data_IF_564364683151
#
_entry.id   IF_564364683151
#
_cell.length_a   1.000
_cell.length_b   1.000
_cell.length_c   1.000
_cell.angle_alpha   90.00
_cell.angle_beta   90.00
_cell.angle_gamma   90.00
#
_symmetry.space_group_name_H-M   'P 1'
#
loop_
_entity.id
_entity.type
_entity.pdbx_description
1 polymer ?
#
# COMPACT_ATOMS: atom_id res chain seq x y z
N UNK A 1 32.01 -7.60 -23.45
CA UNK A 1 30.81 -7.58 -22.87
C UNK A 1 30.64 -5.95 -21.79
N UNK A 2 30.34 -5.23 -21.59
CA UNK A 2 30.18 -4.38 -20.39
C UNK A 2 28.95 -4.59 -19.23
N UNK A 3 29.50 -4.79 -18.60
CA UNK A 3 28.07 -4.81 -17.49
C UNK A 3 27.91 -3.51 -16.84
N UNK A 4 26.41 -3.35 -17.15
CA UNK A 4 25.83 -1.86 -16.48
C UNK A 4 25.72 -1.94 -15.19
N UNK A 5 26.95 -1.78 -14.54
CA UNK A 5 26.43 -0.96 -13.37
C UNK A 5 25.83 -0.60 -12.68
N UNK A 6 24.09 -0.82 -12.19
CA UNK A 6 23.26 0.60 -11.98
C UNK A 6 24.52 1.41 -11.01
N UNK A 7 23.90 2.76 -11.88
CA UNK A 7 24.19 3.61 -10.74
C UNK A 7 23.94 3.61 -9.61
N UNK A 8 24.27 3.73 -7.96
CA UNK A 8 24.39 4.21 -6.74
C UNK A 8 23.13 5.26 -6.99
N UNK A 9 21.55 4.68 -6.41
CA UNK A 9 20.56 5.58 -6.37
C UNK A 9 20.76 6.01 -5.03
N UNK A 10 20.70 7.38 -4.59
CA UNK A 10 20.54 8.43 -3.99
C UNK A 10 19.37 7.94 -2.92
N UNK A 11 19.16 8.38 -1.87
CA UNK A 11 18.17 8.54 -0.63
C UNK A 11 16.81 8.71 -0.95
N UNK A 12 17.37 9.79 -1.55
CA UNK A 12 16.24 10.88 -1.97
C UNK A 12 15.47 10.31 -3.15
N UNK A 13 16.26 10.06 -4.37
CA UNK A 13 15.84 9.00 -5.55
C UNK A 13 14.74 7.71 -5.44
N UNK A 14 14.95 6.88 -3.35
CA UNK A 14 13.93 5.74 -3.51
C UNK A 14 12.82 6.30 -3.10
N UNK A 15 11.92 5.44 -4.01
CA UNK A 15 10.86 4.87 -3.69
C UNK A 15 10.26 3.80 -3.27
N UNK A 16 9.01 3.68 -2.48
CA UNK A 16 8.89 2.21 -1.85
C UNK A 16 7.31 2.18 -2.83
N UNK A 17 7.19 1.05 -3.57
CA UNK A 17 5.99 0.39 -4.01
C UNK A 17 5.48 -0.48 -3.43
N UNK A 18 3.73 -0.10 -3.40
CA UNK A 18 2.70 -0.93 -2.66
C UNK A 18 1.91 -1.03 -3.84
N UNK A 19 1.55 -2.40 -3.93
CA UNK A 19 0.61 -3.10 -5.01
C UNK A 19 -0.79 -3.33 -4.07
N UNK A 20 -1.79 -2.98 -4.80
CA UNK A 20 -3.08 -3.75 -3.98
C UNK A 20 -3.51 -4.38 -4.91
N UNK A 21 -3.41 -6.07 -4.59
CA UNK A 21 -4.01 -7.26 -5.13
C UNK A 21 -5.37 -7.48 -4.73
N UNK A 22 -5.83 -8.08 -5.98
CA UNK A 22 -6.88 -8.25 -6.05
C UNK A 22 -8.14 -7.68 -5.27
N UNK A 23 -7.70 -6.28 -5.79
CA UNK A 23 -9.10 -5.26 -5.40
C UNK A 23 -10.15 -5.37 -5.85
N UNK A 24 -11.46 -5.16 -5.43
CA UNK A 24 -12.75 -5.74 -6.11
C UNK A 24 -13.27 -4.44 -6.41
N UNK A 25 -12.81 -3.77 -7.58
CA UNK A 25 -14.00 -2.50 -7.79
C UNK A 25 -14.29 -2.98 -9.47
N UNK A 26 -15.24 -3.27 -9.52
CA UNK A 26 -16.20 -3.19 -10.97
C UNK A 26 -17.14 -2.34 -10.94
N UNK A 27 -17.90 -1.99 -11.55
CA UNK A 27 -19.21 -1.29 -12.30
C UNK A 27 -20.48 -2.08 -12.58
N UNK A 28 -21.52 -2.13 -12.20
CA UNK A 28 -22.48 -2.38 -12.50
C UNK A 28 -23.69 -1.33 -13.03
N UNK A 29 -24.58 -1.83 -13.69
CA UNK A 29 -25.49 -0.90 -14.31
C UNK A 29 -26.61 -1.17 -13.29
N UNK A 30 -27.06 0.06 -12.90
CA UNK A 30 -28.17 -0.17 -11.66
C UNK A 30 -29.37 1.01 -12.56
N UNK A 31 -30.45 0.40 -12.66
CA UNK A 31 -31.42 1.46 -13.73
C UNK A 31 -30.86 2.17 -14.45
N UNK A 32 -30.44 3.43 -14.54
CA UNK A 32 -30.17 4.01 -16.10
C UNK A 32 -28.86 4.55 -14.84
N UNK A 33 -28.17 4.64 -14.29
CA UNK A 33 -26.89 4.68 -13.51
C UNK A 33 -26.25 3.79 -13.53
N UNK A 34 -24.64 4.20 -13.41
CA UNK A 34 -23.35 3.05 -13.02
C UNK A 34 -23.22 3.44 -11.80
N UNK A 35 -23.19 2.14 -10.83
CA UNK A 35 -22.65 2.10 -9.45
C UNK A 35 -21.59 1.29 -9.31
N UNK A 36 -21.02 1.56 -8.69
CA UNK A 36 -19.51 0.63 -8.08
C UNK A 36 -20.24 -0.58 -7.15
N UNK A 37 -19.74 -1.57 -7.79
CA UNK A 37 -20.16 -3.14 -6.98
C UNK A 37 -19.72 -3.28 -6.01
N UNK A 38 -20.92 -3.19 -4.85
CA UNK A 38 -20.45 -3.37 -3.47
C UNK A 38 -21.76 -4.45 -2.85
N UNK A 39 -21.19 -4.80 -1.52
CA UNK A 39 -22.32 -6.04 -0.58
C UNK A 39 -23.52 -5.77 -0.62
N UNK A 40 -23.70 -4.08 0.37
CA UNK A 40 -24.89 -3.82 0.61
C UNK A 40 -25.95 -3.48 0.15
N UNK A 41 -25.35 -2.33 -1.07
CA UNK A 41 -26.48 -1.91 -1.80
C UNK A 41 -27.03 -2.96 -3.03
N UNK A 42 -26.19 -4.05 -3.31
CA UNK A 42 -26.01 -4.80 -4.82
C UNK A 42 -26.48 -6.29 -4.07
N UNK A 43 -26.98 -6.55 -3.32
CA UNK A 43 -26.79 -7.61 -2.69
C UNK A 43 -27.66 -8.80 -3.82
N UNK A 44 -28.68 -8.03 -3.74
CA UNK A 44 -29.57 -8.98 -5.46
C UNK A 44 -29.26 -9.29 -6.73
N UNK A 45 -28.19 -8.21 -7.20
CA UNK A 45 -27.44 -8.36 -8.27
C UNK A 45 -25.98 -9.24 -8.09
N UNK A 46 -25.87 -9.52 -7.10
CA UNK A 46 -24.75 -10.50 -6.61
C UNK A 46 -25.68 -11.75 -6.84
N UNK A 47 -26.42 -12.26 -5.96
CA UNK A 47 -27.16 -13.38 -6.21
C UNK A 47 -27.98 -13.87 -7.09
N UNK A 48 -28.14 -12.50 -8.17
CA UNK A 48 -28.44 -13.17 -9.42
C UNK A 48 -27.27 -14.01 -10.76
N UNK A 49 -26.30 -13.04 -10.02
CA UNK A 49 -25.28 -13.79 -10.83
C UNK A 49 -24.32 -15.05 -10.44
N UNK A 50 -25.06 -15.56 -9.04
CA UNK A 50 -24.10 -16.51 -8.47
C UNK A 50 -22.96 -16.22 -7.61
N UNK A 51 -22.76 -14.93 -7.62
CA UNK A 51 -21.54 -14.43 -6.40
C UNK A 51 -21.72 -14.40 -4.99
N UNK A 52 -20.67 -14.19 -4.41
CA UNK A 52 -20.76 -14.03 -2.91
C UNK A 52 -20.31 -12.54 -2.75
N UNK A 53 -20.97 -12.12 -1.40
CA UNK A 53 -21.34 -11.10 -1.00
C UNK A 53 -19.63 -10.44 -0.28
N UNK A 54 -18.53 -11.19 -0.49
CA UNK A 54 -16.47 -11.19 -0.19
C UNK A 54 -16.05 -10.94 -1.14
N UNK A 55 -16.91 -10.92 -2.30
CA UNK A 55 -16.20 -10.37 -3.71
C UNK A 55 -16.81 -9.30 -4.16
N UNK A 56 -17.36 -8.20 -3.37
CA UNK A 56 -17.70 -6.76 -3.77
C UNK A 56 -17.59 -6.06 -2.56
N UNK A 57 -16.37 -6.08 -1.91
CA UNK A 57 -16.17 -4.99 -0.81
C UNK A 57 -14.30 -3.81 -1.41
N UNK A 58 -15.17 -3.16 -2.31
CA UNK A 58 -14.45 -1.66 -2.54
C UNK A 58 -14.00 -0.85 -1.16
N UNK A 59 -14.79 -1.12 -0.21
CA UNK A 59 -14.07 -0.58 1.03
C UNK A 59 -12.81 -0.79 1.56
N UNK A 60 -12.45 -2.12 1.45
CA UNK A 60 -11.27 -2.47 1.55
C UNK A 60 -10.44 -1.92 0.98
N UNK A 61 -10.33 -1.39 -0.53
CA UNK A 61 -9.48 -0.48 -1.22
C UNK A 61 -9.14 0.43 -0.73
N UNK A 62 -10.57 0.80 -0.57
CA UNK A 62 -10.68 2.49 -0.09
C UNK A 62 -10.21 2.78 1.24
N UNK A 63 -10.28 2.17 2.19
CA UNK A 63 -9.55 2.11 3.35
C UNK A 63 -8.14 2.15 3.30
N UNK A 64 -7.45 1.22 2.43
CA UNK A 64 -6.43 0.77 2.20
C UNK A 64 -5.71 1.91 1.58
N UNK A 65 -6.36 2.39 0.53
CA UNK A 65 -5.80 4.03 -0.32
C UNK A 65 -6.01 5.38 1.40
N UNK A 66 -6.90 5.48 1.82
CA UNK A 66 -6.98 6.24 2.75
C UNK A 66 -5.47 5.98 3.62
N UNK A 67 -5.08 4.38 4.44
CA UNK A 67 -4.16 4.32 4.97
C UNK A 67 -3.22 4.90 4.40
N UNK A 68 -3.01 4.34 3.13
CA UNK A 68 -1.62 4.78 2.44
C UNK A 68 -1.04 6.40 1.93
N UNK A 69 -2.41 6.96 2.10
CA UNK A 69 -2.01 8.25 1.49
C UNK A 69 -2.34 9.21 2.79
N UNK A 70 -2.45 9.17 3.72
CA UNK A 70 -2.40 9.88 4.83
C UNK A 70 -0.76 9.54 5.75
N UNK A 71 -0.03 8.40 5.04
CA UNK A 71 0.77 8.20 5.58
C UNK A 71 2.58 9.61 5.85
N UNK A 72 3.11 9.55 6.83
CA UNK A 72 4.43 10.94 6.84
C UNK A 72 4.83 10.32 5.37
N UNK A 73 5.15 8.80 4.98
CA UNK A 73 5.73 8.12 3.91
C UNK A 73 5.49 8.99 2.57
N UNK A 74 4.03 9.16 2.64
CA UNK A 74 3.25 9.65 1.20
C UNK A 74 3.66 10.70 1.11
N UNK A 75 3.33 11.53 2.11
CA UNK A 75 3.47 13.14 2.32
C UNK A 75 5.25 13.79 1.99
N UNK A 76 5.78 12.37 2.02
CA UNK A 76 7.69 12.77 2.43
C UNK A 76 7.81 12.99 0.06
N UNK A 77 6.65 11.87 -0.18
CA UNK A 77 6.94 12.18 -1.94
C UNK A 77 7.60 10.11 -1.84
N UNK A 78 7.64 8.93 -1.28
CA UNK A 78 8.32 8.54 -1.32
C UNK A 78 7.53 7.34 -1.39
N UNK A 79 6.52 7.32 -1.23
CA UNK A 79 5.52 6.11 -1.62
C UNK A 79 4.92 6.32 -3.29
N UNK A 80 4.86 5.38 -4.13
CA UNK A 80 4.24 4.94 -5.06
C UNK A 80 3.00 4.08 -4.86
N UNK A 81 1.79 4.13 -4.98
CA UNK A 81 0.82 3.30 -5.00
C UNK A 81 0.28 2.36 -6.30
N UNK A 82 -0.22 1.17 -6.48
CA UNK A 82 -0.77 0.79 -7.82
C UNK A 82 -1.48 -0.09 -7.36
N UNK A 83 -3.19 -0.29 -7.83
CA UNK A 83 -4.13 -1.10 -7.73
C UNK A 83 -4.44 -2.08 -9.00
N UNK A 84 -3.96 -3.49 -8.67
CA UNK A 84 -5.13 -4.46 -9.42
C UNK A 84 -6.34 -5.16 -9.35
N UNK A 85 -7.06 -4.63 -9.63
CA UNK A 85 -8.39 -5.10 -9.79
C UNK A 85 -8.31 -6.74 -9.69
N UNK A 86 -9.86 -7.28 -9.30
CA UNK A 86 -10.02 -9.48 -9.74
C UNK A 86 -10.38 -8.80 -11.42
N UNK A 87 -10.33 -8.01 -12.18
CA UNK A 87 -10.70 -7.73 -13.09
C UNK A 87 -9.30 -7.60 -14.49
N UNK A 88 -8.44 -8.01 -13.43
CA UNK A 88 -6.87 -7.37 -14.21
C UNK A 88 -6.85 -6.20 -14.33
N UNK A 89 -7.39 -4.77 -14.16
CA UNK A 89 -7.58 -3.60 -14.40
C UNK A 89 -6.35 -2.92 -13.56
N UNK A 90 -5.56 -2.59 -13.98
CA UNK A 90 -3.97 -2.30 -13.68
C UNK A 90 -4.28 -0.44 -13.36
N UNK A 91 -4.07 0.05 -12.20
CA UNK A 91 -4.49 1.50 -11.84
C UNK A 91 -3.20 2.32 -11.10
N UNK A 92 -2.30 3.13 -11.57
CA UNK A 92 -1.61 3.56 -11.11
C UNK A 92 -2.30 5.06 -10.23
N UNK A 93 -1.81 5.31 -9.08
CA UNK A 93 -2.13 6.76 -8.37
C UNK A 93 -1.40 7.32 -8.11
N UNK A 94 -1.41 8.97 -8.35
CA UNK A 94 -0.55 9.81 -8.21
C UNK A 94 -0.24 9.85 -6.94
N UNK A 95 0.57 10.15 -6.04
CA UNK A 95 0.74 10.65 -4.94
C UNK A 95 0.68 11.78 -4.46
N UNK A 96 0.05 12.80 -5.44
CA UNK A 96 -0.68 13.95 -4.61
C UNK A 96 -2.42 13.93 -4.47
N UNK A 97 -2.88 12.55 -4.72
CA UNK A 97 -4.40 12.76 -5.06
C UNK A 97 -4.58 12.62 -3.51
N UNK A 98 -5.65 13.61 -3.37
CA UNK A 98 -6.62 13.41 -2.25
C UNK A 98 -7.68 12.37 -2.15
N UNK A 99 -7.74 11.13 -1.56
CA UNK A 99 -8.15 10.23 -1.24
C UNK A 99 -9.74 10.51 -1.11
N UNK A 100 -11.05 10.45 -1.58
CA UNK A 100 -12.39 10.63 -1.01
C UNK A 100 -12.66 10.17 0.41
N UNK A 101 -12.74 10.78 1.63
CA UNK A 101 -13.12 10.00 2.93
C UNK A 101 -14.20 9.68 3.49
N UNK A 102 -15.54 9.96 2.36
CA UNK A 102 -16.54 8.84 2.15
C UNK A 102 -16.47 8.09 1.20
N UNK A 103 -17.02 6.66 1.77
CA UNK A 103 -17.36 5.42 0.24
C UNK A 103 -17.89 6.32 -0.61
N UNK A 104 -19.26 6.38 -0.61
CA UNK A 104 -19.80 7.11 -1.76
C UNK A 104 -18.97 8.12 -2.75
N UNK A 105 -18.43 8.96 -2.21
CA UNK A 105 -17.55 9.47 -3.06
C UNK A 105 -16.30 9.22 -3.59
N UNK A 106 -15.96 8.49 -2.99
CA UNK A 106 -14.71 7.15 -3.97
C UNK A 106 -15.47 5.96 -4.65
N UNK A 107 -16.74 5.88 -4.36
CA UNK A 107 -17.72 5.16 -5.70
C UNK A 107 -17.68 5.29 -6.46
N UNK A 108 -18.17 7.00 -6.77
CA UNK A 108 -18.34 7.37 -8.06
C UNK A 108 -17.41 7.84 -8.82
N UNK A 109 -16.12 8.31 -7.96
CA UNK A 109 -14.71 8.58 -8.41
C UNK A 109 -14.70 6.91 -9.56
N UNK A 110 -14.53 5.64 -8.59
CA UNK A 110 -13.34 4.49 -9.36
C UNK A 110 -14.83 3.97 -10.29
N UNK A 111 -16.02 4.76 -10.21
CA UNK A 111 -17.26 4.21 -11.69
C UNK A 111 -15.94 5.39 -12.75
N UNK A 112 -15.83 6.58 -12.15
CA UNK A 112 -15.36 7.51 -13.70
C UNK A 112 -14.04 7.01 -14.36
N UNK A 113 -13.50 6.52 -13.34
CA UNK A 113 -11.86 6.01 -13.47
C UNK A 113 -11.74 5.13 -14.57
N UNK A 114 -13.10 3.71 -14.20
CA UNK A 114 -13.23 2.99 -15.11
C UNK A 114 -14.12 2.72 -16.95
N UNK A 115 -14.27 4.26 -16.19
CA UNK A 115 -15.21 4.90 -17.59
C UNK A 115 -14.51 5.35 -18.48
N UNK A 116 -13.50 6.55 -17.93
CA UNK A 116 -12.96 7.14 -18.81
C UNK A 116 -11.30 6.83 -18.96
N UNK A 117 -10.81 5.80 -18.33
CA UNK A 117 -9.28 5.21 -17.76
C UNK A 117 -8.40 6.27 -17.49
N UNK A 118 -9.13 7.57 -16.71
CA UNK A 118 -8.22 8.44 -15.82
C UNK A 118 -8.86 9.54 -15.26
N UNK A 119 -8.79 9.58 -14.76
CA UNK A 119 -8.72 11.28 -13.94
C UNK A 119 -7.98 12.03 -13.91
N UNK A 120 -8.57 13.24 -13.80
CA UNK A 120 -7.63 14.63 -13.85
C UNK A 120 -7.39 15.78 -12.69
N UNK A 121 -6.59 15.68 -12.26
CA UNK A 121 -7.11 17.45 -11.70
C UNK A 121 -7.55 18.70 -12.13
N UNK A 122 -8.41 18.82 -10.99
CA UNK A 122 -9.29 19.89 -11.44
C UNK A 122 -8.57 21.21 -11.96
N UNK A 123 -7.36 21.69 -10.90
CA UNK A 123 -7.22 23.30 -11.25
C UNK A 123 -5.31 22.60 -12.45
N UNK A 124 -5.13 21.71 -12.85
CA UNK A 124 -4.10 21.21 -13.85
C UNK A 124 -4.47 19.99 -14.58
N UNK A 125 -3.20 19.52 -15.48
CA UNK A 125 -3.43 18.65 -16.73
C UNK A 125 -2.97 17.34 -16.03
N UNK A 126 -2.37 16.93 -14.59
CA UNK A 126 -2.03 15.91 -13.64
C UNK A 126 -3.23 14.74 -14.18
N UNK A 127 -2.85 14.13 -13.95
CA UNK A 127 -3.45 12.70 -13.68
C UNK A 127 -3.64 11.85 -12.76
N UNK A 128 -4.11 12.30 -11.65
CA UNK A 128 -4.29 11.42 -10.40
C UNK A 128 -5.05 10.23 -10.25
N UNK A 129 -5.59 9.21 -10.94
CA UNK A 129 -5.59 8.48 -11.63
C UNK A 129 -5.48 7.90 -12.96
N UNK A 130 -5.34 6.80 -13.20
CA UNK A 130 -4.51 6.26 -14.59
C UNK A 130 -4.44 4.76 -14.74
N UNK A 131 -5.74 4.34 -15.95
CA UNK A 131 -5.25 2.93 -16.02
C UNK A 131 -4.21 2.84 -16.97
N UNK A 132 -3.38 1.92 -16.27
CA UNK A 132 -2.35 1.21 -17.27
C UNK A 132 -2.17 0.41 -17.70
N UNK A 133 -0.99 -0.33 -18.44
CA UNK A 133 -1.48 -1.46 -19.66
C UNK A 133 -0.45 -2.75 -18.15
N UNK A 134 -0.79 -3.91 -18.32
CA UNK A 134 -0.18 -4.99 -17.48
C UNK A 134 1.22 -5.55 -18.40
N UNK A 135 1.94 -5.76 -17.70
CA UNK A 135 2.25 -6.35 -16.46
C UNK A 135 2.79 -5.29 -15.01
N UNK A 136 2.52 -5.27 -14.11
CA UNK A 136 3.14 -4.51 -13.11
C UNK A 136 4.79 -4.32 -13.08
N UNK A 137 4.66 -5.60 -13.45
CA UNK A 137 6.79 -5.49 -13.14
C UNK A 137 6.89 -4.42 -14.28
N UNK A 138 6.39 -4.44 -15.39
CA UNK A 138 7.27 -3.39 -16.43
C UNK A 138 6.64 -1.68 -15.72
N UNK A 139 6.14 -1.20 -14.49
CA UNK A 139 6.04 -0.31 -13.98
C UNK A 139 7.02 -0.03 -12.68
N UNK A 140 7.68 -0.84 -12.16
CA UNK A 140 8.51 -1.55 -11.10
C UNK A 140 10.04 -1.24 -11.66
N UNK A 141 10.99 -0.47 -10.75
CA UNK A 141 12.18 -0.19 -11.11
C UNK A 141 13.46 -1.43 -11.42
N UNK A 142 13.92 -1.38 -12.50
CA UNK A 142 15.05 -2.60 -12.36
C UNK A 142 15.51 -2.79 -11.29
N UNK A 143 15.80 -4.75 -10.99
CA UNK A 143 16.09 -5.24 -9.68
C UNK A 143 14.95 -4.64 -8.71
N UNK A 144 13.64 -4.35 -8.55
CA UNK A 144 13.18 -4.19 -7.67
C UNK A 144 12.73 -5.53 -7.12
N UNK A 145 12.76 -5.87 -5.70
CA UNK A 145 12.29 -7.44 -5.19
C UNK A 145 11.08 -6.84 -4.67
N UNK A 146 10.24 -8.08 -4.95
CA UNK A 146 8.70 -7.87 -4.27
C UNK A 146 8.65 -9.07 -3.94
N UNK A 147 7.68 -8.58 -2.30
CA UNK A 147 7.43 -9.13 -1.08
C UNK A 147 5.75 -9.24 -1.35
N UNK A 148 5.24 -10.29 -1.23
CA UNK A 148 3.94 -10.43 -1.42
C UNK A 148 3.49 -10.92 0.16
N UNK A 149 2.88 -10.37 1.13
CA UNK A 149 2.19 -10.04 2.15
C UNK A 149 1.30 -11.18 2.24
N UNK A 150 1.63 -12.13 3.28
CA UNK A 150 0.79 -13.47 3.25
C UNK A 150 0.37 -14.14 4.69
N UNK A 151 -0.71 -14.41 5.91
CA UNK A 151 -0.72 -14.45 7.04
C UNK A 151 -0.41 -16.23 6.58
N UNK A 152 -0.32 -16.68 5.50
CA UNK A 152 0.15 -18.05 5.17
C UNK A 152 0.90 -18.46 4.89
N UNK A 153 2.33 -17.28 4.45
CA UNK A 153 3.29 -16.99 4.63
C UNK A 153 4.13 -17.74 5.69
N UNK A 154 5.51 -18.86 4.88
CA UNK A 154 6.77 -19.77 5.69
C UNK A 154 7.19 -19.12 6.10
N UNK A 155 7.49 -17.68 6.15
CA UNK A 155 8.52 -16.64 6.76
C UNK A 155 7.96 -15.66 7.39
N UNK A 156 7.92 -15.90 8.60
CA UNK A 156 7.38 -14.35 9.92
C UNK A 156 8.51 -13.79 9.77
N UNK A 157 8.03 -12.34 10.16
CA UNK A 157 9.31 -11.57 10.09
C UNK A 157 8.46 -10.49 11.01
N UNK A 158 10.01 -10.26 11.49
CA UNK A 158 10.17 -8.38 12.23
C UNK A 158 9.78 -7.50 10.58
N UNK A 159 9.42 -6.29 10.70
CA UNK A 159 9.09 -5.45 9.64
C UNK A 159 10.33 -4.48 10.11
N UNK A 160 10.76 -4.28 11.30
CA UNK A 160 11.76 -3.20 11.85
C UNK A 160 13.79 -4.45 11.49
N UNK A 161 13.25 -5.70 11.45
CA UNK A 161 15.01 -6.25 11.10
C UNK A 161 14.79 -6.57 9.53
N UNK A 162 13.38 -6.95 9.15
CA UNK A 162 13.32 -7.04 7.98
C UNK A 162 13.40 -6.07 6.67
N UNK A 163 13.56 -5.03 6.93
CA UNK A 163 13.23 -3.80 5.90
C UNK A 163 14.28 -3.30 5.15
N UNK A 164 15.73 -3.10 6.50
CA UNK A 164 17.28 -2.75 6.62
C UNK A 164 17.52 -4.20 5.71
N UNK A 165 17.27 -5.68 5.70
CA UNK A 165 17.80 -6.51 4.86
C UNK A 165 17.48 -6.85 3.86
N UNK A 166 16.09 -6.28 3.60
CA UNK A 166 15.68 -6.12 2.11
C UNK A 166 15.95 -5.00 1.05
N UNK A 167 16.09 -4.13 1.92
CA UNK A 167 16.87 -2.51 0.74
C UNK A 167 18.77 -3.21 1.14
N UNK A 168 19.24 -3.33 1.83
CA UNK A 168 20.97 -4.23 1.67
C UNK A 168 21.48 -3.03 2.81
N UNK A 169 20.74 -2.05 3.73
CA UNK A 169 21.41 -1.28 4.78
C UNK A 169 21.46 -2.07 6.02
N UNK A 170 22.59 -1.45 7.06
CA UNK A 170 22.21 -1.51 8.32
C UNK A 170 21.80 -0.51 8.95
N UNK A 171 20.59 -0.41 9.70
CA UNK A 171 19.34 0.12 10.31
C UNK A 171 20.22 1.98 10.28
N UNK A 172 19.79 2.36 9.83
CA UNK A 172 20.23 4.12 10.20
C UNK A 172 20.22 4.47 11.91
N UNK A 173 21.65 5.19 12.51
CA UNK A 173 20.80 5.33 14.08
C UNK A 173 20.14 6.30 14.10
N UNK A 174 19.29 6.23 15.03
CA UNK A 174 18.35 7.37 15.08
C UNK A 174 19.08 8.11 15.90
N UNK A 175 18.45 9.41 15.14
CA UNK A 175 19.45 10.65 15.85
C UNK A 175 18.13 11.47 16.74
N UNK A 176 18.80 11.33 17.89
CA UNK A 176 17.74 12.17 19.04
C UNK A 176 18.24 13.91 18.30
N UNK A 177 17.07 14.22 18.59
CA UNK A 177 16.84 15.93 18.40
C UNK A 177 17.41 15.99 19.96
N UNK A 178 18.93 16.63 19.48
CA UNK A 178 19.34 17.30 20.97
C UNK A 178 19.08 18.80 21.59
N UNK A 179 18.16 18.11 22.60
CA UNK A 179 17.85 19.42 23.17
C UNK A 179 18.85 19.99 24.30
N UNK A 180 19.81 20.56 23.79
CA UNK A 180 21.04 21.41 24.49
C UNK A 180 20.31 22.81 24.43
N UNK A 181 20.16 23.18 25.56
CA UNK A 181 19.91 24.39 25.53
C UNK A 181 21.29 25.32 26.08
N UNK A 182 22.03 25.90 25.21
CA UNK A 182 23.67 26.14 25.19
C UNK A 182 23.34 27.51 26.39
N UNK A 183 23.14 27.51 26.87
CA UNK A 183 23.76 29.06 27.74
C UNK A 183 25.34 29.72 27.48
N UNK A 184 24.71 30.46 26.50
CA UNK A 184 25.75 31.79 26.47
C UNK A 184 25.09 33.09 26.96
N UNK A 185 25.84 33.71 28.40
CA UNK A 185 25.76 34.69 28.67
C UNK A 185 25.66 36.06 27.56
N UNK A 186 24.67 36.62 27.99
CA UNK A 186 24.40 38.06 26.77
C UNK A 186 24.14 39.12 27.98
N UNK A 187 25.08 40.45 28.34
CA UNK A 187 24.85 41.23 29.29
C UNK A 187 23.41 41.73 28.72
N UNK A 188 22.56 42.51 29.63
CA UNK A 188 22.06 43.53 29.36
C UNK A 188 22.71 44.67 29.24
N UNK A 189 22.20 44.81 27.92
CA UNK A 189 22.02 47.18 27.64
C UNK A 189 21.99 46.84 26.11
N UNK A 190 21.08 47.87 26.07
CA UNK A 190 20.90 48.48 24.46
C UNK A 190 19.98 48.11 23.20
N UNK A 191 18.84 48.36 23.32
CA UNK A 191 17.55 49.41 22.42
C UNK A 191 17.13 48.50 20.96
N UNK A 192 16.43 48.66 21.25
CA UNK A 192 15.09 48.24 19.61
C UNK A 192 15.95 48.97 18.33
N UNK A 193 15.72 47.84 17.72
CA UNK A 193 15.41 48.10 16.11
C UNK A 193 15.22 46.58 15.43
N UNK A 194 14.60 47.18 14.18
CA UNK A 194 14.50 45.84 13.52
C UNK A 194 13.11 44.83 13.56
N UNK A 195 11.82 45.49 14.19
CA UNK A 195 10.47 44.89 14.04
C UNK A 195 10.35 45.31 12.66
N UNK A 196 10.71 45.03 11.23
CA UNK A 196 10.10 45.10 10.36
C UNK A 196 11.11 44.03 9.01
N UNK A 197 10.64 42.72 8.76
CA UNK A 197 10.76 42.43 7.43
C UNK A 197 10.53 41.20 7.86
N UNK A 198 9.63 40.41 6.96
CA UNK A 198 9.16 38.94 6.94
C UNK A 198 8.46 38.17 7.47
N UNK A 199 6.89 38.70 7.90
CA UNK A 199 6.51 37.53 8.68
C UNK A 199 6.24 36.03 7.97
N UNK A 200 6.61 35.36 8.52
CA UNK A 200 6.54 33.91 8.28
C UNK A 200 5.10 33.33 8.06
N UNK A 201 4.14 33.06 7.41
CA UNK A 201 2.92 32.56 7.32
C UNK A 201 2.81 31.11 7.82
N UNK A 202 2.70 30.97 8.60
CA UNK A 202 1.92 30.08 9.60
C UNK A 202 1.26 29.28 8.22
N UNK A 203 1.52 28.13 7.78
CA UNK A 203 1.19 27.32 6.28
C UNK A 203 -0.39 26.72 6.81
N UNK A 204 -1.46 26.62 6.76
CA UNK A 204 -2.93 25.83 7.06
C UNK A 204 -3.01 24.82 6.26
N UNK A 205 -2.97 24.49 7.08
CA UNK A 205 -3.26 22.51 6.76
C UNK A 205 -4.34 22.30 5.07
N UNK A 206 -5.33 23.08 4.69
CA UNK A 206 -5.72 23.25 3.80
C UNK A 206 -5.11 23.39 2.13
N UNK A 207 -4.13 23.86 2.47
CA UNK A 207 -3.42 24.33 0.75
C UNK A 207 -2.52 23.50 0.43
N UNK A 208 -2.57 23.22 -1.13
CA UNK A 208 -1.36 21.63 -1.52
C UNK A 208 -2.52 20.66 -2.12
N UNK A 209 -4.08 20.47 -2.25
CA UNK A 209 -4.58 19.41 -2.34
C UNK A 209 -5.84 19.52 -3.54
N UNK A 210 -5.18 18.10 -4.65
CA UNK A 210 -6.87 18.68 -5.99
C UNK A 210 -7.38 17.40 -5.41
N UNK A 211 -9.07 18.14 -4.97
CA UNK A 211 -10.02 17.03 -5.07
C UNK A 211 -10.50 16.93 -6.50
N UNK A 212 -11.15 15.98 -6.88
CA UNK A 212 -11.57 15.37 -7.70
C UNK A 212 -12.80 15.83 -7.18
N UNK A 213 -14.06 16.24 -9.05
CA UNK A 213 -14.97 16.48 -8.72
C UNK A 213 -16.17 15.20 -9.39
N UNK A 214 -17.50 14.83 -8.73
CA UNK A 214 -18.46 14.41 -9.38
C UNK A 214 -19.40 15.35 -10.65
N UNK A 215 -19.36 14.49 -11.66
CA UNK A 215 -20.47 15.15 -12.42
C UNK A 215 -22.03 15.18 -12.45
N UNK A 216 -21.79 15.45 -11.48
CA UNK A 216 -23.67 15.59 -11.40
C UNK A 216 -24.31 16.08 -12.45
N UNK A 217 -24.65 15.97 -13.50
CA UNK A 217 -25.68 15.87 -14.31
C UNK A 217 -26.25 15.04 -14.61
N UNK A 218 -27.08 14.31 -14.32
CA UNK A 218 -29.06 14.25 -14.89
C UNK A 218 -29.27 13.70 -14.14
N UNK A 219 -31.26 13.15 -14.25
CA UNK A 219 -31.90 12.40 -13.20
C UNK A 219 -32.60 13.23 -12.27
N UNK A 220 -32.98 14.70 -12.47
CA UNK A 220 -34.66 14.68 -12.05
C UNK A 220 -35.47 14.80 -12.84
N UNK A 221 -36.76 14.35 -12.25
CA UNK A 221 -37.44 13.52 -13.40
C UNK A 221 -37.45 12.13 -13.62
N UNK A 222 -37.76 10.97 -13.18
CA UNK A 222 -38.76 10.56 -12.70
C UNK A 222 -39.37 9.67 -11.42
N UNK A 223 -40.53 10.23 -10.94
CA UNK A 223 -41.20 9.70 -9.97
C UNK A 223 -41.44 8.12 -9.66
N UNK A 224 -41.96 7.56 -8.52
CA UNK A 224 -42.42 6.66 -8.36
C UNK A 224 -42.60 5.55 -9.30
N UNK A 225 -42.05 4.70 -9.02
CA UNK A 225 -43.03 3.00 -8.77
C UNK A 225 -42.48 2.43 -7.87
N UNK A 226 -43.09 1.70 -6.86
CA UNK A 226 -43.49 0.21 -6.25
C UNK A 226 -41.65 -0.46 -6.12
N UNK A 227 -41.57 -1.32 -5.32
CA UNK A 227 -42.13 -1.80 -3.98
C UNK A 227 -41.43 -2.77 -2.92
N UNK A 228 -41.30 -2.41 -1.72
CA UNK A 228 -41.43 -3.58 -0.50
C UNK A 228 -40.60 -5.02 -1.31
N UNK A 229 -40.26 -5.02 0.13
CA UNK A 229 -39.96 -6.65 0.39
C UNK A 229 -38.30 -7.21 -0.57
N UNK A 230 -38.06 -8.53 0.14
CA UNK A 230 -37.55 -8.85 1.72
C UNK A 230 -36.49 -9.57 1.83
N UNK A 231 -36.27 -8.97 3.22
CA UNK A 231 -36.08 -10.78 4.53
C UNK A 231 -34.83 -11.67 3.95
N UNK A 232 -33.54 -11.68 4.67
CA UNK A 232 -33.29 -12.38 5.61
C UNK A 232 -32.85 -13.80 5.31
N UNK A 233 -31.43 -14.39 5.37
CA UNK A 233 -31.35 -15.78 6.49
C UNK A 233 -30.94 -16.94 5.61
N UNK A 234 -30.31 -18.11 5.45
CA UNK A 234 -29.03 -18.06 6.21
C UNK A 234 -28.29 -19.63 5.90
N UNK A 235 -26.90 -19.35 6.42
CA UNK A 235 -26.41 -20.18 6.93
C UNK A 235 -26.90 -21.77 6.95
N UNK A 236 -26.28 -22.93 6.46
CA UNK A 236 -24.98 -22.98 7.20
C UNK A 236 -24.69 -24.76 6.59
N UNK A 237 -23.05 -25.02 7.16
CA UNK A 237 -22.76 -26.32 7.27
C UNK A 237 -22.82 -27.66 6.84
N UNK A 238 -22.12 -28.77 7.30
CA UNK A 238 -21.34 -28.93 7.96
C UNK A 238 -20.10 -30.26 7.18
N UNK A 239 -18.76 -30.11 8.22
CA UNK A 239 -18.57 -31.67 8.27
C UNK A 239 -18.71 -32.74 7.51
N UNK A 240 -16.86 -33.77 7.52
CA UNK A 240 -15.62 -33.85 7.90
C UNK A 240 -14.94 -34.92 7.68
N UNK A 241 -13.56 -35.13 7.92
CA UNK A 241 -13.30 -36.07 8.40
C UNK A 241 -12.72 -37.37 7.29
N UNK A 242 -11.97 -38.24 6.95
CA UNK A 242 -10.51 -38.68 7.58
C UNK A 242 -9.15 -38.78 6.96
N UNK A 243 -8.31 -39.45 7.85
CA UNK A 243 -7.22 -40.97 7.57
C UNK A 243 -6.78 -41.06 6.25
N UNK A 244 -5.60 -41.72 5.79
CA UNK A 244 -4.83 -42.34 6.86
C UNK A 244 -3.31 -42.65 6.81
N UNK A 245 -1.99 -42.41 7.29
CA UNK A 245 -1.05 -42.81 7.35
C UNK A 245 -0.12 -43.83 6.44
N UNK A 246 1.41 -43.65 7.06
CA UNK A 246 2.71 -44.36 6.67
C UNK A 246 2.95 -44.50 5.08
N UNK A 247 4.47 -44.59 5.36
CA UNK A 247 5.53 -45.46 6.09
C UNK A 247 7.28 -45.25 5.68
N UNK A 248 8.01 -45.40 6.43
CA UNK A 248 9.50 -45.84 7.21
C UNK A 248 10.16 -44.92 5.66
N UNK A 249 11.26 -44.99 6.05
CA UNK A 249 12.73 -45.62 7.12
C UNK A 249 13.99 -45.08 7.00
N UNK A 250 14.72 -45.10 7.95
CA UNK A 250 16.09 -44.95 8.28
C UNK A 250 17.24 -44.74 7.51
N UNK A 251 18.26 -43.81 7.33
CA UNK A 251 19.50 -43.91 8.57
C UNK A 251 20.30 -42.78 8.77
N UNK A 252 21.37 -42.17 9.23
CA UNK A 252 22.30 -42.92 10.44
C UNK A 252 22.69 -41.62 11.44
N UNK A 253 23.36 -42.58 12.42
CA UNK A 253 24.16 -41.56 13.48
C UNK A 253 25.96 -41.65 13.10
N UNK A 254 26.43 -40.23 13.13
CA UNK A 254 27.80 -40.64 14.25
C UNK A 254 28.37 -39.16 14.35
N UNK A 255 28.85 -38.57 15.18
CA UNK A 255 29.68 -38.18 16.22
C UNK A 255 30.57 -37.27 15.44
N UNK A 256 31.18 -35.51 15.58
CA UNK A 256 31.87 -35.02 15.74
C UNK A 256 33.18 -34.74 15.51
N UNK A 257 33.68 -34.32 14.98
CA UNK A 257 34.64 -33.26 14.83
C UNK A 257 34.92 -32.06 14.31
N UNK A 258 35.50 -30.76 15.50
CA UNK A 258 36.30 -29.68 15.43
C UNK A 258 37.55 -29.85 13.91
N UNK A 259 36.99 -28.83 13.21
CA UNK A 259 38.16 -28.15 12.88
C UNK A 259 38.03 -26.72 12.15
N UNK A 260 38.61 -25.77 12.76
CA UNK A 260 38.69 -24.54 12.38
C UNK A 260 38.95 -23.88 10.69
N UNK A 261 39.17 -23.57 9.50
CA UNK A 261 39.46 -22.72 8.71
C UNK A 261 39.13 -21.84 8.30
N UNK A 262 39.14 -20.09 8.87
CA UNK A 262 39.03 -19.14 8.41
C UNK A 262 38.85 -18.94 7.33
N UNK A 263 37.38 -18.49 7.07
CA UNK A 263 37.40 -17.87 5.65
C UNK A 263 37.18 -16.27 6.17
N UNK A 264 37.71 -15.40 5.12
CA UNK A 264 37.60 -14.16 5.33
C UNK A 264 36.52 -13.35 5.48
N UNK A 265 36.56 -12.80 6.47
CA UNK A 265 35.40 -11.87 6.83
C UNK A 265 35.41 -10.50 5.83
N UNK A 266 34.97 -10.11 5.03
CA UNK A 266 35.04 -9.06 4.34
C UNK A 266 34.71 -8.08 5.64
N UNK A 267 35.69 -6.71 5.73
CA UNK A 267 35.24 -6.10 6.45
C UNK A 267 34.49 -4.28 5.66
N UNK A 268 33.23 -4.84 6.05
CA UNK A 268 32.38 -3.60 5.28
C UNK A 268 32.61 -2.32 5.78
N UNK A 269 33.23 -1.64 4.88
CA UNK A 269 33.29 0.51 4.95
C UNK A 269 32.20 0.44 5.74
N UNK A 270 32.28 1.55 6.65
CA UNK A 270 30.75 2.86 7.05
C UNK A 270 30.61 3.42 6.10
N UNK A 271 29.67 3.59 5.52
CA UNK A 271 29.35 4.49 4.75
C UNK A 271 29.16 4.87 3.64
N UNK A 272 29.31 3.58 2.89
CA UNK A 272 29.10 3.16 1.32
C UNK A 272 27.77 2.07 1.08
N UNK A 273 26.74 3.14 1.35
CA UNK A 273 25.53 2.19 1.00
C UNK A 273 25.53 1.70 -0.40
N UNK A 274 25.53 0.30 -0.40
CA UNK A 274 25.43 -0.66 -2.04
C UNK A 274 24.02 0.13 -2.31
N UNK A 275 24.10 0.29 -3.73
CA UNK A 275 23.21 0.38 -4.08
C UNK A 275 21.74 0.04 -4.34
N UNK A 276 21.22 1.26 -3.42
CA UNK A 276 19.91 0.52 -2.55
C UNK A 276 19.23 -0.50 -3.74
N UNK A 277 18.42 -1.23 -3.11
CA UNK A 277 17.24 -2.28 -3.53
C UNK A 277 16.41 -1.66 -3.60
N UNK A 278 15.15 -1.50 -4.47
CA UNK A 278 14.28 -1.40 -5.14
C UNK A 278 13.42 -2.23 -4.29
N UNK A 279 12.53 -2.23 -3.47
CA UNK A 279 11.17 -3.08 -3.05
C UNK A 279 9.67 -2.37 -3.22
N UNK A 280 9.16 -3.62 -3.33
CA UNK A 280 7.84 -3.84 -3.39
C UNK A 280 6.98 -4.42 -3.10
N UNK A 281 6.31 -4.22 -1.98
CA UNK A 281 5.06 -4.99 -1.19
C UNK A 281 3.75 -4.81 -1.61
N UNK A 282 3.21 -6.34 -2.07
CA UNK A 282 1.94 -6.81 -2.66
C UNK A 282 1.34 -6.83 -1.29
N UNK A 283 0.01 -6.39 -1.66
CA UNK A 283 -0.90 -6.27 0.33
C UNK A 283 -2.83 -6.86 -0.77
N UNK A 284 -2.80 -8.01 -0.19
CA UNK A 284 -4.30 -7.71 -0.88
C UNK A 284 -5.77 -7.41 -0.25
N UNK A 285 -5.94 -6.48 -1.42
CA UNK A 285 -7.30 -5.95 -1.76
C UNK A 285 -8.27 -6.51 -1.70
N UNK A 286 -8.51 -7.75 -1.03
CA UNK A 286 -10.16 -8.50 -1.06
C UNK A 286 -10.32 -9.43 0.61
N UNK A 287 -11.57 -9.37 0.39
CA UNK A 287 -12.70 -10.18 1.53
C UNK A 287 -11.71 -11.21 2.37
N UNK A 288 -11.43 -12.26 1.50
CA UNK A 288 -11.39 -13.30 1.90
C UNK A 288 -10.38 -14.31 0.32
N UNK A 289 -9.37 -15.64 1.04
CA UNK A 289 -8.57 -16.12 0.02
C UNK A 289 -7.40 -15.63 -0.01
N UNK A 290 -6.94 -15.82 -0.80
CA UNK A 290 -5.40 -16.23 -1.10
C UNK A 290 -5.17 -15.26 -2.51
N UNK A 291 -4.16 -14.21 -2.70
CA UNK A 291 -3.74 -13.54 -3.52
C UNK A 291 -2.99 -14.46 -4.42
N UNK A 292 -3.59 -14.65 -5.64
CA UNK A 292 -3.11 -15.04 -6.82
C UNK A 292 -2.44 -14.28 -7.83
N UNK A 293 -1.37 -14.58 -7.61
CA UNK A 293 -0.09 -12.87 -8.16
C UNK A 293 1.00 -13.99 -9.30
N UNK A 294 1.03 -13.76 -10.55
CA UNK A 294 1.47 -13.86 -11.80
C UNK A 294 2.98 -14.05 -12.26
N UNK A 295 3.13 -12.68 -11.63
CA UNK A 295 5.06 -12.50 -11.37
C UNK A 295 5.58 -12.89 -10.10
N UNK A 296 6.80 -13.00 -10.51
CA UNK A 296 7.55 -13.43 -9.34
C UNK A 296 7.88 -12.50 -8.44
N UNK A 297 7.62 -13.50 -6.59
CA UNK A 297 7.63 -12.93 -5.76
C UNK A 297 8.61 -14.03 -4.62
N UNK A 298 8.64 -12.82 -3.37
CA UNK A 298 9.05 -14.23 -1.98
C UNK A 298 7.60 -13.97 -0.90
N UNK A 299 6.68 -14.70 -0.50
CA UNK A 299 5.85 -14.50 0.41
C UNK A 299 6.37 -14.47 1.68
N UNK A 300 5.80 -12.90 3.07
CA UNK A 300 6.00 -13.05 3.78
C UNK A 300 5.09 -12.69 4.97
N UNK A 301 4.91 -13.40 5.87
CA UNK A 301 4.30 -12.74 6.85
C UNK A 301 5.17 -11.82 8.32
N UNK A 302 3.98 -11.17 9.28
CA UNK A 302 4.70 -10.22 9.87
C UNK A 302 4.05 -10.02 10.89
N UNK A 303 2.75 -10.73 11.49
CA UNK A 303 2.02 -10.87 12.38
C UNK A 303 1.70 -12.17 12.61
N UNK A 304 1.65 -12.89 13.72
CA UNK A 304 0.95 -14.49 14.28
C UNK A 304 -0.41 -14.47 14.20
N UNK A 305 -1.03 -13.52 13.91
CA UNK A 305 -2.71 -12.85 13.78
C UNK A 305 -2.74 -12.40 12.37
N UNK A 306 -3.87 -12.70 11.92
CA UNK A 306 -4.24 -12.17 10.30
C UNK A 306 -4.83 -11.05 10.62
N UNK A 307 -4.65 -9.73 9.24
CA UNK A 307 -4.54 -8.45 9.34
C UNK A 307 -5.26 -8.17 8.46
N UNK A 308 -6.08 -7.03 8.94
CA UNK A 308 -6.88 -6.77 7.58
C UNK A 308 -5.90 -6.00 7.09
N UNK A 309 -6.52 -5.98 5.48
CA UNK A 309 -5.46 -5.31 4.26
C UNK A 309 -4.70 -3.79 5.04
N UNK A 310 -5.96 -2.77 5.34
CA UNK A 310 -5.36 -1.50 5.56
C UNK A 310 -4.64 -1.47 6.98
N UNK A 311 -4.69 -2.28 7.82
CA UNK A 311 -3.48 -2.41 9.08
C UNK A 311 -2.61 -3.15 8.32
N UNK A 312 -2.39 -3.82 8.11
CA UNK A 312 -0.99 -4.27 7.23
C UNK A 312 -0.64 -3.27 6.15
N UNK A 313 -1.08 -2.17 5.58
CA UNK A 313 -0.68 -0.87 4.80
C UNK A 313 -0.25 0.04 5.94
N UNK A 314 -1.03 0.42 7.30
CA UNK A 314 -0.13 1.11 8.00
C UNK A 314 1.11 0.70 8.88
N UNK A 315 1.21 -0.54 9.50
CA UNK A 315 2.20 -1.42 10.15
C UNK A 315 3.23 -0.51 9.07
N UNK A 316 3.35 -1.43 7.72
CA UNK A 316 4.13 -1.48 6.27
C UNK A 316 4.86 0.09 6.21
N UNK A 317 4.30 1.19 6.09
CA UNK A 317 4.60 2.48 6.24
C UNK A 317 5.12 2.85 7.87
N UNK A 318 4.52 2.75 8.58
CA UNK A 318 5.13 3.15 9.76
C UNK A 318 6.57 2.47 10.29
N UNK A 319 7.13 1.15 10.13
CA UNK A 319 7.95 0.51 9.84
C UNK A 319 8.92 1.41 8.78
N UNK A 320 8.43 1.31 8.10
CA UNK A 320 9.50 2.28 7.31
C UNK A 320 9.88 3.63 7.20
N UNK A 321 8.69 4.74 7.29
CA UNK A 321 9.07 5.89 7.82
C UNK A 321 9.72 5.60 9.73
N UNK A 322 10.29 4.82 10.35
CA UNK A 322 10.99 4.81 11.27
C UNK A 322 12.16 4.84 10.36
N UNK A 323 12.55 3.92 9.43
CA UNK A 323 13.48 3.19 8.62
C UNK A 323 14.46 4.80 8.41
N UNK A 324 13.75 5.40 7.90
CA UNK A 324 13.49 6.31 6.60
C UNK A 324 13.83 7.38 7.56
N UNK A 325 13.71 7.83 8.66
CA UNK A 325 13.79 8.97 9.77
C UNK A 325 12.89 9.23 9.47
N UNK A 326 12.15 9.60 9.11
CA UNK A 326 10.58 10.30 8.85
C UNK A 326 9.45 9.75 10.18
N UNK A 327 9.69 11.39 10.62
CA UNK A 327 8.49 11.67 11.70
C UNK A 327 7.60 12.79 11.50
#
# INVERSE_FOLDING_TARGET
MSTNLAKPTRLGDTKVYIVLEHATLETVKVKDSFQLLNCDDHSDILKKYNREASEARPDITHQCLLALFDSPLNKAGLLQVYIRTTKNVLIEVHPQTRIPRTFNRFAGLMVQLLKKLSIRATNGPDKLFKVIKNPITDHLPPGCKIFATSFSAPKCVDLFEFIPEAYGYDPLPVIPVSTTPTGVSVQSDSIQSLNSAGGAKIRSAGEGYYEGIEDDENDKEEEEEKNNKKDNKKRKQDESNEKDNKKQKTSNTTTTTTTTTSSKKEVKKPGLLNGLNQVCFVIGAMSTGSMKIDYKHEEIAFSNYPLSAAGACFKITTALEKQFGIL
#
